data_IF_363826118148
#
_entry.id   IF_363826118148
#
_cell.length_a   1.000
_cell.length_b   1.000
_cell.length_c   1.000
_cell.angle_alpha   90.00
_cell.angle_beta   90.00
_cell.angle_gamma   90.00
#
_symmetry.space_group_name_H-M   'P 1'
#
loop_
_entity.id
_entity.type
_entity.pdbx_description
1 polymer ?
#
# COMPACT_ATOMS: atom_id res chain seq x y z
N UNK A 1 0.67 -8.77 -46.75
CA UNK A 1 0.36 -7.83 -45.69
C UNK A 1 1.02 -7.06 -45.57
N UNK A 2 1.02 -5.34 -46.12
CA UNK A 2 1.73 -4.52 -45.55
C UNK A 2 2.06 -3.68 -44.60
N UNK A 3 2.87 -3.49 -44.30
CA UNK A 3 3.69 -3.28 -42.79
C UNK A 3 2.69 -2.25 -41.76
N UNK A 4 2.18 -1.20 -42.94
CA UNK A 4 1.42 -0.29 -42.81
C UNK A 4 -0.18 -1.01 -41.83
N UNK A 5 -0.94 -1.59 -42.55
CA UNK A 5 -1.82 -2.15 -42.08
C UNK A 5 -1.57 -3.08 -40.86
N UNK A 6 -0.38 -3.80 -40.89
CA UNK A 6 -0.10 -4.69 -39.58
C UNK A 6 0.16 -3.60 -38.89
N UNK A 7 0.91 -2.31 -38.35
CA UNK A 7 0.64 -1.49 -37.81
C UNK A 7 -0.85 -0.59 -37.33
N UNK A 8 -1.64 -0.19 -37.73
CA UNK A 8 -2.80 0.06 -37.56
C UNK A 8 -4.13 -1.02 -37.39
N UNK A 9 -3.50 -2.59 -37.32
CA UNK A 9 -4.37 -3.56 -37.29
C UNK A 9 -4.33 -3.62 -35.14
N UNK A 10 -2.49 -3.85 -35.03
CA UNK A 10 -1.87 -3.85 -33.90
C UNK A 10 -2.38 -2.76 -32.92
N UNK A 11 -2.20 -1.72 -33.43
CA UNK A 11 -2.62 -0.18 -32.70
C UNK A 11 -4.10 -0.16 -32.49
N UNK A 12 -5.04 -0.89 -33.35
CA UNK A 12 -6.41 -0.58 -32.80
C UNK A 12 -6.48 -1.73 -32.01
N UNK A 13 -6.06 -2.83 -32.15
CA UNK A 13 -6.32 -4.05 -30.79
C UNK A 13 -6.05 -3.78 -29.61
N UNK A 14 -4.57 -2.73 -29.56
CA UNK A 14 -4.20 -2.49 -28.12
C UNK A 14 -5.10 -0.86 -27.57
N UNK A 15 -5.84 -0.16 -28.62
CA UNK A 15 -6.13 0.52 -28.05
C UNK A 15 -8.18 0.16 -27.54
N UNK A 16 -8.73 -0.68 -28.39
CA UNK A 16 -9.57 -1.33 -27.55
C UNK A 16 -9.76 -2.34 -26.54
N UNK A 17 -8.40 -2.95 -26.36
CA UNK A 17 -8.04 -3.89 -25.31
C UNK A 17 -8.25 -3.08 -24.16
N UNK A 18 -9.04 -4.26 -23.15
CA UNK A 18 -9.29 -3.58 -21.70
C UNK A 18 -7.87 -4.14 -20.69
N UNK A 19 -6.92 -5.14 -21.46
CA UNK A 19 -6.31 -5.81 -20.27
C UNK A 19 -4.84 -5.77 -21.18
N UNK A 20 -3.73 -5.71 -20.93
CA UNK A 20 -2.32 -5.49 -21.48
C UNK A 20 -2.57 -7.13 -22.52
N UNK A 21 -2.02 -6.35 -24.07
CA UNK A 21 -2.29 -7.76 -24.47
C UNK A 21 -0.87 -8.88 -24.83
N UNK A 22 -0.53 -9.62 -24.52
CA UNK A 22 1.09 -10.65 -24.85
C UNK A 22 1.21 -10.28 -26.64
N UNK A 23 2.55 -10.52 -26.76
CA UNK A 23 3.15 -10.84 -27.97
C UNK A 23 2.19 -12.21 -28.71
N UNK A 24 2.01 -13.04 -27.77
CA UNK A 24 1.18 -14.37 -28.25
C UNK A 24 -0.16 -14.10 -29.09
N UNK A 25 -0.57 -13.35 -28.03
CA UNK A 25 -2.28 -12.91 -28.41
C UNK A 25 -2.43 -11.90 -29.74
N UNK A 26 -1.32 -11.21 -29.97
CA UNK A 26 -1.19 -10.24 -31.14
C UNK A 26 -1.08 -11.25 -32.37
N UNK A 27 -0.40 -11.81 -31.99
CA UNK A 27 -0.22 -13.36 -33.07
C UNK A 27 -0.86 -13.98 -33.99
N UNK A 28 -2.01 -13.89 -33.10
CA UNK A 28 -3.50 -14.46 -33.44
C UNK A 28 -4.06 -13.37 -34.22
N UNK A 29 -3.93 -12.47 -33.87
CA UNK A 29 -4.59 -11.13 -35.19
C UNK A 29 -4.20 -11.44 -36.42
N UNK A 30 -3.12 -12.00 -36.76
CA UNK A 30 -2.76 -12.02 -38.09
C UNK A 30 -2.47 -14.01 -38.61
N UNK A 31 -3.64 -14.63 -37.90
CA UNK A 31 -3.25 -15.81 -37.80
C UNK A 31 -1.66 -16.57 -37.92
N UNK A 32 -0.52 -16.31 -36.69
CA UNK A 32 0.38 -16.47 -36.90
C UNK A 32 1.27 -16.03 -38.19
N UNK A 33 0.62 -15.10 -39.34
CA UNK A 33 1.87 -15.10 -40.34
C UNK A 33 2.84 -14.29 -40.23
N UNK A 34 2.76 -13.50 -39.20
CA UNK A 34 4.05 -12.58 -38.32
C UNK A 34 4.39 -13.28 -37.20
N UNK A 35 5.69 -13.04 -37.25
CA UNK A 35 6.93 -13.71 -35.95
C UNK A 35 7.02 -12.96 -34.72
N UNK A 36 7.06 -12.98 -33.89
CA UNK A 36 7.35 -12.59 -32.58
C UNK A 36 8.39 -11.46 -32.43
N UNK A 37 9.03 -11.85 -33.38
CA UNK A 37 10.26 -10.67 -33.54
C UNK A 37 10.23 -9.45 -34.82
N UNK A 38 9.16 -9.70 -35.38
CA UNK A 38 8.25 -8.19 -36.31
C UNK A 38 7.65 -8.03 -35.56
N UNK A 39 6.63 -8.50 -34.71
CA UNK A 39 5.84 -7.73 -34.06
C UNK A 39 6.26 -6.69 -32.72
N UNK A 40 7.64 -7.28 -32.11
CA UNK A 40 8.15 -6.82 -31.09
C UNK A 40 8.99 -5.24 -32.02
N UNK A 41 9.15 -5.63 -33.11
CA UNK A 41 10.36 -4.11 -33.72
C UNK A 41 8.94 -3.28 -34.39
N UNK A 42 7.44 -3.92 -34.96
CA UNK A 42 6.06 -2.75 -35.00
C UNK A 42 5.79 -2.33 -34.00
N UNK A 43 5.80 -3.16 -32.73
CA UNK A 43 5.62 -2.17 -31.33
C UNK A 43 6.83 -1.28 -30.89
N UNK A 44 7.43 -1.48 -31.23
CA UNK A 44 9.03 -0.55 -30.72
C UNK A 44 8.71 0.64 -31.86
N UNK A 45 8.54 0.78 -33.33
CA UNK A 45 8.18 1.61 -33.67
C UNK A 45 7.06 2.50 -33.14
N UNK A 46 6.03 1.68 -33.44
CA UNK A 46 4.76 2.55 -32.45
C UNK A 46 5.00 2.85 -31.93
N UNK A 47 5.49 2.74 -30.75
CA UNK A 47 6.18 3.31 -29.26
C UNK A 47 6.85 4.77 -29.70
N UNK A 48 7.62 4.66 -30.89
CA UNK A 48 8.59 6.17 -31.13
C UNK A 48 7.38 7.52 -31.67
N UNK A 49 6.09 6.40 -32.55
CA UNK A 49 5.17 7.06 -33.40
C UNK A 49 4.39 8.09 -32.54
N UNK A 50 4.57 7.05 -31.30
CA UNK A 50 3.20 8.32 -30.29
C UNK A 50 4.04 9.02 -28.83
N UNK A 51 5.24 8.81 -28.97
CA UNK A 51 6.36 9.80 -28.08
C UNK A 51 5.47 11.38 -27.79
N UNK A 52 5.06 11.58 -29.13
CA UNK A 52 4.54 13.34 -28.28
C UNK A 52 2.62 13.48 -28.50
N UNK A 53 2.46 12.32 -27.77
CA UNK A 53 0.96 12.10 -27.77
C UNK A 53 0.76 12.02 -26.61
N UNK A 54 -0.61 12.44 -26.09
CA UNK A 54 -1.18 12.55 -25.09
C UNK A 54 -1.65 10.65 -23.73
N UNK A 55 -1.26 10.02 -24.82
CA UNK A 55 -0.80 8.55 -24.06
C UNK A 55 0.21 8.05 -24.97
N UNK A 56 0.44 7.32 -24.14
CA UNK A 56 1.95 6.54 -24.64
C UNK A 56 1.61 4.91 -24.79
N UNK A 57 2.46 4.07 -25.38
CA UNK A 57 2.58 2.56 -25.10
C UNK A 57 4.08 2.17 -24.21
N UNK A 58 2.92 1.09 -23.33
CA UNK A 58 4.46 0.96 -22.38
C UNK A 58 4.01 -1.24 -22.30
N UNK A 59 5.38 -1.16 -22.39
CA UNK A 59 5.53 -2.95 -22.16
C UNK A 59 5.43 -2.51 -20.36
N UNK A 60 4.60 -3.90 -20.21
CA UNK A 60 4.30 -4.12 -18.91
C UNK A 60 4.83 -5.41 -19.25
N UNK A 61 4.95 -6.47 -17.17
CA UNK A 61 5.05 -7.92 -16.95
C UNK A 61 3.98 -8.87 -18.45
N UNK A 62 2.86 -8.40 -18.35
CA UNK A 62 2.29 -9.36 -19.09
C UNK A 62 1.60 -9.36 -20.29
N UNK A 63 2.37 -8.05 -21.23
CA UNK A 63 2.15 -7.53 -21.89
C UNK A 63 2.70 -5.97 -22.68
N UNK A 64 1.65 -5.80 -23.46
CA UNK A 64 1.89 -4.06 -24.03
C UNK A 64 0.21 -3.48 -24.01
N UNK A 65 0.77 -2.46 -23.21
CA UNK A 65 -0.40 -1.55 -23.16
C UNK A 65 -0.29 0.00 -23.70
N UNK A 66 -1.63 0.52 -24.17
CA UNK A 66 -1.82 2.34 -23.85
C UNK A 66 -2.07 2.90 -22.31
N UNK A 67 -1.62 3.53 -22.18
CA UNK A 67 -1.35 4.56 -20.85
C UNK A 67 -1.27 5.88 -20.88
N UNK A 68 -2.30 6.36 -20.48
CA UNK A 68 -2.09 8.16 -20.38
C UNK A 68 -0.85 8.78 -19.70
N UNK A 69 -0.03 9.53 -20.19
CA UNK A 69 1.01 10.34 -19.65
C UNK A 69 0.52 10.33 -18.18
N UNK A 70 1.22 10.45 -17.17
CA UNK A 70 1.52 11.06 -16.07
C UNK A 70 1.02 12.58 -15.99
N UNK A 71 1.86 13.19 -17.07
CA UNK A 71 1.22 14.85 -16.99
C UNK A 71 -0.16 15.08 -17.27
N UNK A 72 -0.95 14.27 -17.73
CA UNK A 72 -2.36 14.03 -17.98
C UNK A 72 -3.54 14.36 -16.70
N UNK A 73 -2.61 13.38 -16.14
CA UNK A 73 -3.50 13.07 -14.94
C UNK A 73 -3.95 14.58 -13.82
N UNK A 74 -3.52 15.64 -13.87
CA UNK A 74 -4.15 16.57 -13.59
C UNK A 74 -5.24 16.97 -14.28
N UNK A 75 -5.62 16.69 -15.28
CA UNK A 75 -7.01 17.02 -16.17
C UNK A 75 -8.01 15.91 -16.15
N UNK A 76 -7.28 14.32 -16.22
CA UNK A 76 -8.33 13.28 -15.98
C UNK A 76 -8.87 13.50 -14.66
N UNK A 77 -8.33 13.84 -13.48
CA UNK A 77 -8.94 13.73 -12.11
C UNK A 77 -10.29 14.45 -12.14
N UNK A 78 -10.41 15.68 -13.32
CA UNK A 78 -11.48 16.40 -13.04
C UNK A 78 -12.63 15.40 -13.78
N UNK A 79 -12.45 14.54 -14.08
CA UNK A 79 -13.53 13.59 -15.42
C UNK A 79 -14.17 12.98 -14.08
N UNK A 80 -12.99 11.90 -13.17
CA UNK A 80 -13.47 10.96 -11.94
C UNK A 80 -13.02 11.56 -10.72
N UNK A 81 -14.31 12.68 -9.99
CA UNK A 81 -13.56 13.26 -9.00
C UNK A 81 -13.39 11.83 -7.39
N UNK A 82 -14.20 10.91 -7.75
CA UNK A 82 -14.21 9.80 -6.78
C UNK A 82 -12.71 8.81 -6.72
N UNK A 83 -11.91 9.47 -5.91
CA UNK A 83 -10.51 9.37 -5.57
C UNK A 83 -10.56 7.80 -5.49
N UNK A 84 -9.31 6.86 -6.40
CA UNK A 84 -9.36 5.03 -5.78
C UNK A 84 -9.13 5.71 -4.14
N UNK A 85 -9.19 4.13 -3.51
CA UNK A 85 -9.14 4.25 -2.60
C UNK A 85 -7.28 3.92 -2.01
N UNK A 86 -6.90 4.80 -1.35
CA UNK A 86 -5.94 4.87 -0.96
C UNK A 86 -5.39 4.36 -0.15
N UNK A 87 -4.19 3.27 -0.14
CA UNK A 87 -3.68 2.74 0.50
C UNK A 87 -2.59 3.42 1.82
N UNK A 88 -2.60 2.67 2.99
CA UNK A 88 -2.24 3.33 4.10
C UNK A 88 -0.83 3.10 3.41
N UNK A 89 -0.24 4.13 4.60
CA UNK A 89 1.41 3.83 4.78
C UNK A 89 1.99 2.64 4.84
N UNK A 90 1.16 2.23 6.12
CA UNK A 90 1.50 0.43 6.26
C UNK A 90 1.42 -0.46 5.67
N UNK A 91 0.36 -0.21 4.71
CA UNK A 91 0.08 -0.88 3.45
C UNK A 91 1.39 -1.16 2.62
N UNK A 92 1.77 -0.25 2.23
CA UNK A 92 2.89 0.15 1.61
C UNK A 92 3.83 -0.09 1.41
N UNK A 93 4.38 0.31 2.52
CA UNK A 93 5.52 -0.52 3.71
C UNK A 93 5.69 -2.12 3.45
N UNK A 94 4.75 -2.59 3.97
CA UNK A 94 4.34 -3.63 3.88
C UNK A 94 4.37 -4.43 2.47
N UNK A 95 4.13 -4.09 1.60
CA UNK A 95 4.16 -4.41 0.15
C UNK A 95 5.59 -3.94 -0.29
N UNK A 96 6.24 -2.95 0.36
CA UNK A 96 7.80 -2.69 -0.08
C UNK A 96 8.49 -3.77 0.33
N UNK A 97 8.68 -4.46 1.51
CA UNK A 97 8.98 -5.47 1.98
C UNK A 97 8.96 -6.99 1.61
N UNK A 98 8.18 -7.25 1.01
CA UNK A 98 7.41 -8.41 0.33
C UNK A 98 8.39 -7.98 -1.30
N UNK A 99 7.52 -7.37 -1.61
CA UNK A 99 8.40 -6.76 -2.80
C UNK A 99 9.94 -6.94 -2.99
N UNK A 100 11.22 -6.53 -2.05
CA UNK A 100 12.50 -6.72 -2.47
C UNK A 100 13.23 -8.27 -1.87
N UNK A 101 11.97 -8.33 -1.22
CA UNK A 101 12.80 -9.25 0.10
C UNK A 101 12.07 -10.97 0.11
N UNK A 102 11.22 -10.86 -1.11
CA UNK A 102 10.50 -12.14 -1.28
C UNK A 102 11.68 -13.48 -1.82
N UNK A 103 11.48 -14.82 -1.03
CA UNK A 103 10.31 -14.89 -0.54
C UNK A 103 10.19 -14.58 0.66
N UNK A 104 9.24 -13.99 1.62
CA UNK A 104 8.96 -13.74 3.15
C UNK A 104 7.94 -14.33 3.49
N UNK A 105 8.06 -14.34 5.19
CA UNK A 105 7.28 -14.85 5.92
C UNK A 105 6.51 -13.67 6.81
N UNK A 106 5.29 -13.78 7.18
CA UNK A 106 4.79 -12.81 7.94
C UNK A 106 5.82 -12.31 8.90
N UNK A 107 5.93 -13.53 9.90
CA UNK A 107 7.17 -13.32 11.09
C UNK A 107 7.95 -11.94 10.19
N UNK A 108 9.28 -12.65 9.15
CA UNK A 108 9.89 -11.66 8.62
C UNK A 108 9.61 -10.30 8.52
N UNK A 109 8.62 -10.31 8.07
CA UNK A 109 7.74 -8.78 7.57
C UNK A 109 7.84 -7.88 9.18
N UNK A 110 7.24 -8.70 10.18
CA UNK A 110 6.80 -8.16 11.56
C UNK A 110 8.46 -7.72 12.17
N UNK A 111 9.58 -8.68 11.94
CA UNK A 111 10.86 -8.55 12.30
C UNK A 111 11.41 -7.23 11.53
N UNK A 112 11.43 -7.06 10.33
CA UNK A 112 11.90 -6.20 9.87
C UNK A 112 11.13 -4.34 9.91
N UNK A 113 9.86 -4.72 9.86
CA UNK A 113 8.98 -3.50 10.62
C UNK A 113 9.43 -2.82 12.14
N UNK A 114 9.02 -3.44 13.14
CA UNK A 114 9.82 -3.26 14.34
C UNK A 114 8.02 -4.06 14.89
N UNK A 115 7.25 -3.83 13.71
CA UNK A 115 5.94 -3.91 14.65
C UNK A 115 5.34 -4.53 14.07
N UNK A 116 3.62 -5.54 15.18
CA UNK A 116 2.97 -6.10 14.47
C UNK A 116 2.40 -5.75 13.02
N UNK A 117 1.94 -6.46 12.12
CA UNK A 117 1.55 -6.50 10.70
C UNK A 117 -0.01 -7.14 11.01
N UNK A 118 -1.27 -5.89 10.77
CA UNK A 118 -2.10 -6.72 10.54
C UNK A 118 -2.94 -7.17 9.50
N UNK A 119 -3.16 -8.55 10.05
CA UNK A 119 -3.40 -9.82 9.14
C UNK A 119 -4.20 -9.01 7.75
N UNK A 120 -5.30 -8.34 8.04
CA UNK A 120 -6.28 -7.80 7.27
C UNK A 120 -5.15 -7.51 5.81
N UNK A 121 -4.06 -6.86 6.45
CA UNK A 121 -3.50 -5.78 5.65
C UNK A 121 -2.99 -6.96 3.85
N UNK A 122 -2.55 -7.73 4.41
CA UNK A 122 -2.00 -8.95 3.91
C UNK A 122 -2.74 -9.40 3.07
N UNK A 123 -4.26 -10.02 3.91
CA UNK A 123 -5.16 -10.17 2.95
C UNK A 123 -5.60 -9.24 1.91
N UNK A 124 -5.76 -7.74 1.98
CA UNK A 124 -6.35 -6.87 1.27
C UNK A 124 -5.13 -6.77 -0.05
N UNK A 125 -3.60 -6.98 0.09
CA UNK A 125 -2.78 -7.57 -0.82
C UNK A 125 -2.60 -8.17 -1.44
N UNK A 126 -3.40 -9.59 -0.90
CA UNK A 126 -4.00 -11.07 -2.03
C UNK A 126 -5.23 -10.65 -2.56
N UNK A 127 -6.32 -10.57 -2.06
CA UNK A 127 -7.56 -10.15 -2.25
C UNK A 127 -7.49 -8.97 -3.97
N UNK A 128 -6.62 -8.18 -3.45
CA UNK A 128 -6.21 -7.66 -4.76
C UNK A 128 -5.44 -7.94 -6.40
N UNK A 129 -4.56 -8.66 -5.50
CA UNK A 129 -3.95 -9.60 -6.36
C UNK A 129 -2.64 -9.51 -6.43
N UNK A 130 -1.90 -8.57 -5.41
CA UNK A 130 -0.66 -7.98 -5.76
C UNK A 130 0.67 -8.71 -5.01
N UNK A 131 -0.24 -10.09 -4.31
CA UNK A 131 0.93 -10.83 -3.12
C UNK A 131 -0.14 -12.08 -3.36
N UNK A 132 0.64 -13.15 -3.42
CA UNK A 132 0.41 -14.81 -3.31
C UNK A 132 0.83 -15.51 -2.41
N UNK A 133 0.87 -16.50 -2.26
CA UNK A 133 1.13 -17.45 -1.18
C UNK A 133 1.99 -18.28 -1.85
N UNK A 134 3.15 -18.49 -2.25
CA UNK A 134 4.33 -19.61 -3.14
C UNK A 134 4.89 -20.88 -1.91
N UNK A 135 4.30 -20.76 -1.17
CA UNK A 135 4.64 -21.95 -0.17
C UNK A 135 4.28 -21.85 1.11
N UNK A 136 4.58 -22.98 1.89
CA UNK A 136 5.59 -22.64 3.01
C UNK A 136 6.63 -22.94 3.48
N UNK A 137 7.28 -21.94 4.78
CA UNK A 137 8.70 -22.76 5.20
C UNK A 137 9.11 -23.79 6.01
N UNK A 138 9.67 -24.91 5.90
CA UNK A 138 9.76 -26.09 6.72
C UNK A 138 10.51 -25.70 7.91
N UNK A 139 9.90 -25.00 9.05
CA UNK A 139 10.16 -24.72 10.21
C UNK A 139 8.81 -24.68 11.42
N UNK A 140 9.15 -24.57 12.89
CA UNK A 140 7.95 -25.05 13.63
C UNK A 140 6.70 -23.77 13.11
N UNK A 141 5.65 -24.01 12.90
CA UNK A 141 4.48 -23.52 12.68
C UNK A 141 4.44 -23.50 11.23
N UNK A 142 5.01 -23.61 10.30
CA UNK A 142 5.16 -24.14 8.72
C UNK A 142 4.20 -22.30 8.37
N UNK A 143 4.87 -21.63 8.75
CA UNK A 143 4.44 -20.39 7.79
C UNK A 143 3.81 -19.90 6.38
N UNK A 144 3.38 -19.57 5.91
CA UNK A 144 3.07 -19.05 4.60
C UNK A 144 4.26 -18.50 4.35
N UNK A 145 4.95 -18.22 2.86
CA UNK A 145 5.80 -17.67 2.10
C UNK A 145 4.82 -17.27 0.95
N UNK A 146 5.07 -15.46 1.12
CA UNK A 146 4.89 -14.61 0.11
C UNK A 146 5.47 -14.04 -0.54
N UNK A 147 4.99 -13.52 -1.83
CA UNK A 147 5.66 -13.10 -3.04
C UNK A 147 4.95 -11.96 -3.90
N UNK A 148 5.96 -11.27 -4.25
CA UNK A 148 4.36 -10.66 -5.40
C UNK A 148 4.39 -11.41 -6.83
N UNK A 149 2.91 -10.54 -7.50
CA UNK A 149 2.43 -11.79 -8.94
C UNK A 149 2.71 -10.19 -9.83
N UNK A 150 2.27 -11.30 -10.99
CA UNK A 150 2.74 -10.05 -12.56
C UNK A 150 1.51 -9.29 -12.17
N UNK A 151 0.57 -9.06 -11.92
CA UNK A 151 -0.30 -8.55 -11.51
C UNK A 151 -0.20 -7.11 -10.82
N UNK A 152 0.97 -7.37 -9.76
CA UNK A 152 1.58 -6.06 -9.23
C UNK A 152 2.35 -5.48 -10.26
N UNK A 153 3.14 -6.30 -10.85
CA UNK A 153 4.25 -5.60 -11.60
C UNK A 153 3.26 -4.78 -12.71
N UNK A 154 1.90 -5.26 -13.19
CA UNK A 154 0.84 -4.42 -14.48
C UNK A 154 0.74 -3.35 -14.14
N UNK A 155 0.65 -3.59 -12.35
CA UNK A 155 -0.56 -2.07 -11.43
C UNK A 155 1.00 -1.20 -11.65
N UNK A 156 1.48 -1.32 -11.14
CA UNK A 156 3.23 -0.41 -11.20
C UNK A 156 3.67 0.04 -12.45
N UNK A 157 3.41 -0.59 -13.80
CA UNK A 157 3.78 -0.32 -14.73
C UNK A 157 5.55 -1.06 -15.23
N UNK A 158 5.66 -1.91 -14.62
CA UNK A 158 6.91 -2.52 -14.58
C UNK A 158 6.72 -4.00 -15.39
N UNK A 159 7.97 -4.47 -16.15
CA UNK A 159 8.40 -5.76 -16.68
C UNK A 159 8.79 -6.49 -16.03
N UNK A 160 9.68 -6.32 -15.07
CA UNK A 160 10.13 -7.32 -14.37
C UNK A 160 10.45 -6.66 -12.61
N UNK A 161 10.79 -7.54 -11.71
CA UNK A 161 11.22 -7.55 -10.51
C UNK A 161 12.49 -6.30 -10.02
N UNK A 162 13.26 -6.01 -11.14
CA UNK A 162 14.62 -5.99 -11.21
C UNK A 162 14.40 -4.01 -11.42
N UNK A 163 13.64 -3.73 -11.90
CA UNK A 163 13.05 -2.88 -12.47
C UNK A 163 12.45 -1.44 -11.44
N UNK A 164 12.30 -2.79 -9.87
CA UNK A 164 12.41 -1.88 -8.59
C UNK A 164 13.21 -1.32 -8.56
N UNK A 165 13.43 0.64 -8.19
CA UNK A 165 14.19 1.22 -7.67
C UNK A 165 14.65 0.89 -6.49
N UNK A 166 16.44 1.11 -6.27
CA UNK A 166 17.31 0.46 -5.14
C UNK A 166 16.45 0.96 -4.18
N UNK A 167 16.58 0.38 -2.98
CA UNK A 167 16.32 0.87 -1.38
C UNK A 167 17.33 1.76 -0.99
N UNK A 168 17.33 2.70 -0.91
CA UNK A 168 18.66 3.73 -0.45
C UNK A 168 18.37 5.04 -1.11
N UNK A 169 17.87 5.18 -2.34
CA UNK A 169 17.84 6.78 -3.15
C UNK A 169 16.72 7.25 -1.97
N UNK A 170 16.83 8.33 -1.10
CA UNK A 170 15.69 9.06 -0.24
C UNK A 170 14.40 9.37 -1.23
N UNK A 171 14.93 10.10 -2.40
CA UNK A 171 13.99 10.50 -3.51
C UNK A 171 13.43 9.25 -3.75
N UNK A 172 13.55 7.85 -3.71
CA UNK A 172 12.48 6.84 -3.89
C UNK A 172 11.20 6.31 -3.68
N UNK A 173 11.30 6.55 -1.92
CA UNK A 173 9.98 6.28 -1.42
C UNK A 173 9.39 7.69 -2.15
N UNK A 174 9.56 8.95 -2.11
CA UNK A 174 9.05 10.02 -2.31
C UNK A 174 8.32 9.79 -3.77
N UNK A 175 8.60 8.86 -4.98
CA UNK A 175 8.31 9.00 -5.75
C UNK A 175 7.32 7.60 -6.05
N UNK A 176 7.47 6.81 -5.02
CA UNK A 176 6.62 5.65 -4.65
C UNK A 176 4.92 6.10 -3.91
N UNK A 177 5.26 7.16 -2.86
CA UNK A 177 4.81 7.81 -2.46
C UNK A 177 3.47 8.29 -3.12
N UNK A 178 4.07 9.16 -4.29
CA UNK A 178 3.52 10.35 -5.28
C UNK A 178 3.29 9.50 -5.58
N UNK A 179 3.33 8.41 -6.71
CA UNK A 179 2.86 7.29 -7.52
C UNK A 179 1.47 6.38 -6.88
N UNK A 180 1.64 6.70 -5.28
CA UNK A 180 0.32 5.83 -4.23
C UNK A 180 -0.43 6.73 -3.74
N UNK A 181 -0.47 8.52 -4.50
CA UNK A 181 -1.01 9.25 -4.24
C UNK A 181 -1.04 9.23 -2.55
N UNK A 182 0.07 9.72 -1.97
CA UNK A 182 -0.43 10.61 -0.25
C UNK A 182 -0.07 12.22 -0.62
N UNK A 183 -0.56 12.92 0.40
CA UNK A 183 -0.46 14.03 0.16
C UNK A 183 1.14 14.19 1.47
N UNK A 184 2.63 14.91 1.02
CA UNK A 184 2.81 14.98 2.19
C UNK A 184 2.49 15.74 3.31
N UNK A 185 1.76 14.53 4.73
CA UNK A 185 1.28 15.49 5.40
C UNK A 185 2.40 16.41 6.14
N UNK A 186 1.25 17.90 5.92
CA UNK A 186 1.82 19.14 6.55
C UNK A 186 2.70 18.19 8.54
N UNK A 187 3.64 18.67 8.39
CA UNK A 187 4.62 18.64 9.36
C UNK A 187 3.72 18.85 10.39
N UNK A 188 3.39 17.64 11.59
CA UNK A 188 3.14 17.73 12.75
C UNK A 188 3.13 19.02 13.02
N UNK A 189 2.11 19.78 13.26
CA UNK A 189 1.63 21.26 14.55
C UNK A 189 0.91 20.86 15.76
N UNK A 190 1.47 20.57 16.87
CA UNK A 190 1.01 20.18 18.31
C UNK A 190 2.32 21.07 19.15
N UNK A 191 2.00 21.79 19.94
CA UNK A 191 1.45 21.84 20.66
C UNK A 191 0.90 23.26 21.03
N UNK A 192 0.09 23.87 21.51
CA UNK A 192 -0.24 24.80 23.22
C UNK A 192 -1.84 25.17 23.57
N UNK A 193 -1.71 23.84 24.74
CA UNK A 193 -2.85 24.35 25.40
C UNK A 193 -2.99 25.51 26.07
N UNK A 194 -4.00 26.56 25.93
CA UNK A 194 -3.35 27.37 26.53
C UNK A 194 -3.64 27.14 28.33
N UNK A 195 -2.46 27.30 29.33
CA UNK A 195 -2.04 27.54 30.48
C UNK A 195 -3.03 28.75 31.13
N UNK A 196 -4.15 27.96 31.80
CA UNK A 196 -4.92 29.07 32.76
C UNK A 196 -3.90 29.64 34.08
N UNK A 197 -3.58 30.61 33.46
CA UNK A 197 -2.58 31.41 35.04
C UNK A 197 -3.54 31.64 36.11
N UNK A 198 -2.91 30.42 37.05
CA UNK A 198 -3.60 30.62 39.00
C UNK A 198 -2.38 31.71 38.86
N UNK A 199 -2.76 33.05 39.21
CA UNK A 199 -2.02 33.68 40.08
C UNK A 199 -1.84 33.43 41.18
N UNK A 200 -0.46 32.27 41.38
CA UNK A 200 0.18 32.29 43.11
C UNK A 200 0.85 33.79 43.03
N UNK A 201 -0.09 34.76 44.35
CA UNK A 201 0.30 35.81 44.82
C UNK A 201 1.47 35.08 45.82
N UNK A 202 2.75 35.67 45.66
CA UNK A 202 3.78 35.54 46.59
C UNK A 202 3.61 36.64 47.58
N UNK A 203 3.47 36.07 49.55
CA UNK A 203 3.22 36.60 50.41
C UNK A 203 4.08 35.43 51.70
N UNK A 204 5.30 35.79 51.33
CA UNK A 204 6.38 35.13 52.68
C UNK A 204 6.18 35.60 53.88
N UNK A 205 6.07 34.45 54.63
CA UNK A 205 5.55 34.39 56.35
C UNK A 205 6.15 32.70 56.89
N UNK A 206 6.92 33.58 57.72
CA UNK A 206 7.81 32.12 58.06
C UNK A 206 6.56 31.69 59.29
N UNK A 207 6.82 30.38 59.56
CA UNK A 207 7.53 30.01 61.47
C UNK A 207 7.19 28.34 61.49
N UNK A 208 7.96 28.08 61.93
CA UNK A 208 7.98 26.48 62.80
C UNK A 208 7.20 25.58 62.64
N UNK A 209 7.70 24.11 62.64
CA UNK A 209 7.05 22.70 63.25
C UNK A 209 6.98 22.61 64.41
N UNK A 210 6.21 22.10 64.57
CA UNK A 210 5.71 20.97 65.73
C UNK A 210 4.56 20.31 65.27
N UNK A 211 5.22 18.81 65.81
CA UNK A 211 4.31 17.83 66.26
C UNK A 211 4.14 17.94 67.43
N UNK A 212 3.09 16.94 67.85
CA UNK A 212 2.03 16.06 67.44
C UNK A 212 0.75 15.65 68.43
N UNK A 213 -0.10 15.25 67.71
CA UNK A 213 -1.42 15.21 69.00
C UNK A 213 -2.19 13.91 68.02
N UNK A 214 -2.40 12.63 68.55
CA UNK A 214 -3.68 11.74 68.55
C UNK A 214 -4.12 11.54 69.77
N UNK A 215 -5.55 11.71 70.17
CA UNK A 215 -6.64 10.57 69.90
C UNK A 215 -7.57 10.64 69.18
N UNK A 216 -8.54 9.43 69.10
CA UNK A 216 -8.47 8.53 69.63
C UNK A 216 -10.32 7.58 68.99
N UNK A 217 -10.63 6.37 68.65
CA UNK A 217 -11.69 5.55 68.49
C UNK A 217 -12.90 5.98 68.53
N UNK A 218 -13.21 5.51 67.00
CA UNK A 218 -14.35 4.19 67.85
C UNK A 218 -14.88 3.12 66.82
N UNK A 219 -15.16 1.82 67.20
CA UNK A 219 -14.88 0.86 67.20
C UNK A 219 -17.06 0.84 65.99
N UNK A 220 -17.06 0.36 65.06
CA UNK A 220 -17.87 -0.71 64.58
C UNK A 220 -17.84 -1.48 63.47
N UNK A 221 -18.07 -2.62 63.48
CA UNK A 221 -18.66 -4.10 63.15
C UNK A 221 -18.56 -4.13 61.66
N UNK A 222 -18.16 -5.34 60.90
CA UNK A 222 -18.64 -6.04 60.25
C UNK A 222 -20.27 -6.92 60.31
N UNK A 223 -20.67 -7.13 59.15
CA UNK A 223 -20.62 -8.60 58.77
C UNK A 223 -21.02 -8.63 57.07
N UNK A 224 -20.35 -9.38 56.81
CA UNK A 224 -20.74 -10.16 55.15
C UNK A 224 -22.32 -10.83 55.94
N UNK A 225 -23.06 -10.87 54.24
CA UNK A 225 -23.39 -12.21 54.10
C UNK A 225 -23.96 -12.46 52.66
N UNK A 226 -23.00 -13.28 51.88
CA UNK A 226 -24.15 -14.07 51.13
C UNK A 226 -25.05 -14.57 51.21
N UNK A 227 -25.77 -14.51 49.75
CA UNK A 227 -26.99 -15.55 49.96
C UNK A 227 -28.26 -14.03 49.40
N UNK A 228 -28.39 -14.25 48.06
CA UNK A 228 -30.38 -13.95 47.66
C UNK A 228 -30.19 -14.14 46.01
N UNK A 229 -30.33 -15.64 45.18
CA UNK A 229 -31.08 -15.41 44.12
C UNK A 229 -30.88 -14.67 43.19
N UNK A 230 -30.67 -15.19 41.95
CA UNK A 230 -31.49 -16.49 41.38
C UNK A 230 -32.45 -15.61 40.06
N UNK A 231 -32.25 -16.15 39.26
CA UNK A 231 -33.20 -16.73 37.76
C UNK A 231 -33.73 -15.33 36.85
N UNK A 232 -33.14 -15.04 35.97
CA UNK A 232 -34.55 -15.02 34.68
C UNK A 232 -33.03 -15.30 33.65
N UNK A 233 -33.29 -15.81 33.01
CA UNK A 233 -33.47 -15.79 31.17
C UNK A 233 -34.03 -16.97 30.60
N UNK A 234 -35.41 -16.80 30.29
CA UNK A 234 -35.98 -17.29 29.39
C UNK A 234 -36.99 -16.82 28.03
N UNK A 235 -36.53 -17.11 27.14
CA UNK A 235 -36.98 -16.12 25.69
C UNK A 235 -35.80 -15.53 25.07
#
# INVERSE_FOLDING_TARGET
MNTVDAKRVLETALICAQQPLAVRDMRVLFNDALGSDTIKSLLLDLQQEWVLRGVELVPVATGWRFQSRPEMREYLDRLHPEKPPRYSRATLETLAIIAYRQPVTRGDIEDIRGVTVNSLIIKQLEDRGWVEVIGHRETVGRPALLATTRHFLDDLGLQSLDQLPVLGESGVQERMLQSLQLPEEEAFAQPELPTLAVAYDQEMGAEQVNEPVVPGDTSAQIPNLEDAAGSILEQ
#
